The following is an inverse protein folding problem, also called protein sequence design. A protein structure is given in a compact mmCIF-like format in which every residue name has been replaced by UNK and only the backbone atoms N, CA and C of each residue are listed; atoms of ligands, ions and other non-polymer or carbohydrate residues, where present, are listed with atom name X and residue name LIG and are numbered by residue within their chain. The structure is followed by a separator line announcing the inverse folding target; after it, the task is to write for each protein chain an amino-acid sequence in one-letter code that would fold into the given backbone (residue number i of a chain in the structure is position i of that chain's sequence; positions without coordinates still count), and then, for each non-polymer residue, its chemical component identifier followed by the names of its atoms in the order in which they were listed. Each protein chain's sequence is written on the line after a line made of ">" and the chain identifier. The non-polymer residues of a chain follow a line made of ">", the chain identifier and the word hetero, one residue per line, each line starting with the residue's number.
data_IF_524811600885
#
_entry.id   IF_524811600885
#
_cell.length_a   1.000
_cell.length_b   1.000
_cell.length_c   1.000
_cell.angle_alpha   90.00
_cell.angle_beta   90.00
_cell.angle_gamma   90.00
#
_symmetry.space_group_name_H-M   'P 1'
#
loop_
_entity.id
_entity.type
_entity.pdbx_description
1 polymer ?
#
# COMPACT_ATOMS: atom_id res chain seq x y z
N UNK A 1 -12.57 -11.41 4.58
CA UNK A 1 -12.19 -10.53 3.42
C UNK A 1 -10.63 -10.84 2.83
N UNK A 2 -10.78 -10.80 1.80
CA UNK A 2 -9.81 -10.99 0.43
C UNK A 2 -9.80 -9.83 -0.53
N UNK A 3 -8.29 -10.08 -0.64
CA UNK A 3 -8.02 -8.77 -1.69
C UNK A 3 -6.91 -9.28 -2.83
N UNK A 4 -7.28 -9.04 -4.00
CA UNK A 4 -6.72 -9.40 -5.39
C UNK A 4 -5.86 -7.61 -5.86
N UNK A 5 -4.77 -8.11 -5.44
CA UNK A 5 -3.84 -6.84 -5.96
C UNK A 5 -3.60 -7.10 -7.05
N UNK A 6 -3.43 -5.96 -7.98
CA UNK A 6 -2.58 -6.41 -9.02
C UNK A 6 -1.58 -5.07 -9.21
N UNK A 7 -0.43 -5.31 -9.72
CA UNK A 7 1.04 -4.51 -9.44
C UNK A 7 1.54 -4.30 -11.32
N UNK A 8 1.69 -3.71 -12.46
CA UNK A 8 2.47 -3.82 -13.26
C UNK A 8 2.63 -2.12 -13.96
N UNK A 9 3.16 -2.09 -14.91
CA UNK A 9 3.25 -0.80 -15.94
C UNK A 9 1.99 -0.56 -16.35
N UNK A 10 1.82 0.75 -16.70
CA UNK A 10 0.45 1.15 -17.19
C UNK A 10 0.26 0.05 -18.18
N UNK A 11 0.90 -0.20 -19.16
CA UNK A 11 0.65 -0.98 -20.39
C UNK A 11 -0.04 -2.27 -19.90
N UNK A 12 0.78 -2.92 -19.22
CA UNK A 12 0.25 -4.33 -18.63
C UNK A 12 -1.03 -3.86 -17.66
N UNK A 13 -1.51 -3.17 -17.06
CA UNK A 13 -2.74 -3.14 -16.26
C UNK A 13 -3.82 -2.66 -17.29
N UNK A 14 -3.50 -1.70 -18.21
CA UNK A 14 -4.03 -1.66 -19.69
C UNK A 14 -4.90 -3.21 -20.24
N UNK A 15 -3.66 -3.80 -21.13
CA UNK A 15 -3.92 -5.12 -21.32
C UNK A 15 -4.71 -6.37 -20.23
N UNK A 16 -4.38 -6.26 -18.88
CA UNK A 16 -5.54 -6.65 -18.01
C UNK A 16 -6.57 -6.28 -18.04
N UNK A 17 -6.72 -4.88 -18.09
CA UNK A 17 -8.19 -4.36 -18.32
C UNK A 17 -9.20 -4.80 -19.17
N UNK A 18 -8.28 -5.28 -20.39
CA UNK A 18 -8.75 -5.42 -21.85
C UNK A 18 -9.01 -7.21 -21.75
N UNK A 19 -8.40 -8.00 -21.17
CA UNK A 19 -8.77 -9.42 -20.19
C UNK A 19 -10.32 -9.23 -19.82
N UNK A 20 -9.99 -8.59 -18.93
CA UNK A 20 -11.74 -8.58 -18.25
C UNK A 20 -12.97 -8.06 -18.95
N UNK A 21 -13.23 -8.45 -20.95
CA UNK A 21 -13.86 -8.15 -21.32
C UNK A 21 -13.67 -9.73 -22.19
N UNK A 22 -14.44 -11.08 -21.99
CA UNK A 22 -14.52 -12.22 -22.94
C UNK A 22 -14.83 -12.92 -21.82
N UNK A 23 -14.93 -14.01 -22.74
CA UNK A 23 -15.87 -15.23 -22.31
C UNK A 23 -15.19 -15.61 -20.83
N UNK A 24 -13.94 -16.03 -21.11
CA UNK A 24 -12.71 -16.21 -19.72
C UNK A 24 -13.38 -15.50 -18.55
N UNK A 25 -13.36 -13.84 -19.04
CA UNK A 25 -13.66 -13.44 -17.47
C UNK A 25 -15.24 -13.49 -16.79
N UNK A 26 -15.89 -13.43 -17.74
CA UNK A 26 -17.71 -13.92 -17.71
C UNK A 26 -17.64 -15.01 -16.91
N UNK A 27 -17.28 -16.55 -17.57
CA UNK A 27 -17.25 -17.68 -16.71
C UNK A 27 -16.25 -17.60 -15.75
N UNK A 28 -15.76 -16.96 -15.05
CA UNK A 28 -15.20 -16.35 -13.72
C UNK A 28 -16.03 -15.88 -13.02
N UNK A 29 -16.27 -14.40 -13.48
CA UNK A 29 -17.41 -14.18 -12.66
C UNK A 29 -18.91 -14.76 -12.45
N UNK A 30 -19.38 -15.85 -13.18
CA UNK A 30 -20.31 -16.58 -13.19
C UNK A 30 -19.45 -17.27 -11.73
N UNK A 31 -18.43 -18.01 -11.76
CA UNK A 31 -18.21 -18.64 -10.67
C UNK A 31 -17.64 -18.57 -9.51
N UNK A 32 -18.07 -17.16 -8.95
CA UNK A 32 -17.74 -16.09 -8.17
C UNK A 32 -18.80 -15.66 -7.55
N UNK A 33 -20.32 -15.91 -8.83
CA UNK A 33 -21.41 -15.70 -7.88
C UNK A 33 -21.91 -16.32 -6.78
N UNK A 34 -22.56 -15.62 -5.62
CA UNK A 34 -22.87 -16.20 -4.68
C UNK A 34 -21.55 -16.88 -3.54
N UNK A 35 -20.34 -16.90 -4.26
CA UNK A 35 -19.21 -17.24 -3.17
C UNK A 35 -18.28 -16.02 -2.53
N UNK A 36 -18.30 -14.68 -3.29
CA UNK A 36 -18.01 -13.86 -3.31
C UNK A 36 -18.42 -12.34 -3.87
N UNK A 37 -18.51 -10.74 -2.78
CA UNK A 37 -19.22 -9.97 -3.71
C UNK A 37 -17.47 -9.27 -3.61
N UNK A 38 -17.88 -8.09 -4.51
CA UNK A 38 -16.67 -6.82 -4.45
C UNK A 38 -16.91 -5.60 -3.19
N UNK A 39 -16.61 -5.92 -2.33
CA UNK A 39 -16.87 -4.10 -1.86
C UNK A 39 -16.15 -3.12 -1.77
N UNK A 40 -15.19 -3.20 -2.17
CA UNK A 40 -14.37 -1.65 -2.71
C UNK A 40 -13.14 -2.21 -3.52
N UNK A 41 -13.06 -1.04 -4.22
CA UNK A 41 -12.16 -1.21 -5.52
C UNK A 41 -11.05 -0.01 -5.11
N UNK A 42 -9.65 -0.03 -5.14
CA UNK A 42 -8.90 1.18 -4.90
C UNK A 42 -8.01 1.21 -6.07
N UNK A 43 -7.66 2.13 -6.97
CA UNK A 43 -6.77 2.12 -8.21
C UNK A 43 -5.58 3.19 -7.48
N UNK A 44 -4.44 3.06 -7.41
CA UNK A 44 -2.89 4.33 -7.10
C UNK A 44 -2.14 4.19 -8.06
N UNK A 45 -1.11 4.76 -7.43
CA UNK A 45 0.31 5.13 -8.31
C UNK A 45 1.18 4.96 -7.21
N UNK A 46 2.54 4.77 -6.85
CA UNK A 46 3.68 4.83 -6.59
C UNK A 46 4.54 6.53 -6.64
N UNK A 47 4.41 7.05 -5.53
CA UNK A 47 5.36 8.38 -5.86
C UNK A 47 6.62 8.43 -5.64
N UNK A 48 6.71 7.59 -4.38
CA UNK A 48 8.00 7.43 -3.97
C UNK A 48 8.31 6.09 -3.72
N UNK A 49 9.09 5.13 -3.57
CA UNK A 49 10.20 3.93 -3.39
C UNK A 49 11.17 3.75 -2.77
N UNK A 50 11.37 3.28 -1.60
CA UNK A 50 12.38 3.42 -1.04
C UNK A 50 12.64 1.49 -1.23
N UNK A 51 14.17 1.12 -1.47
CA UNK A 51 14.39 -0.17 -1.95
C UNK A 51 14.65 -0.94 -0.77
N UNK A 52 14.31 -2.07 -0.59
CA UNK A 52 14.14 -2.73 0.49
C UNK A 52 14.48 -4.15 0.23
N UNK A 53 14.34 -4.94 0.95
CA UNK A 53 13.19 -6.80 0.83
C UNK A 53 11.58 -6.77 0.44
N UNK A 54 11.65 -7.03 -0.84
CA UNK A 54 10.14 -7.81 -0.94
C UNK A 54 9.51 -8.50 -0.27
N UNK A 55 9.27 -8.16 0.74
CA UNK A 55 8.61 -9.80 1.39
C UNK A 55 6.99 -10.48 0.81
N UNK A 56 6.77 -11.07 1.06
CA UNK A 56 6.14 -12.52 0.45
C UNK A 56 5.09 -13.03 1.44
N UNK A 57 4.92 -12.63 2.87
CA UNK A 57 4.55 -12.92 3.89
C UNK A 57 3.51 -12.40 4.14
N UNK A 58 3.58 -11.07 4.10
CA UNK A 58 2.21 -9.71 4.68
C UNK A 58 2.40 -8.78 3.48
N UNK A 59 1.59 -7.90 3.29
CA UNK A 59 1.37 -6.74 2.76
C UNK A 59 0.51 -5.85 3.73
N UNK A 60 1.33 -4.53 4.63
CA UNK A 60 0.60 -3.52 5.10
C UNK A 60 0.27 -2.13 4.38
N UNK A 61 -0.82 -1.87 4.41
CA UNK A 61 -0.99 -0.33 4.20
C UNK A 61 -1.86 0.77 4.87
N UNK A 62 -1.12 1.75 4.92
CA UNK A 62 -2.02 2.83 5.96
C UNK A 62 -2.74 3.70 4.86
N UNK A 63 -4.03 4.21 4.58
CA UNK A 63 -4.88 5.20 4.15
C UNK A 63 -4.83 6.13 4.25
N UNK A 64 -4.63 7.87 4.47
CA UNK A 64 -4.57 9.09 4.55
C UNK A 64 -5.22 9.63 3.47
N UNK A 65 -6.15 10.59 4.17
CA UNK A 65 -6.34 12.43 3.26
C UNK A 65 -5.07 12.98 3.73
N UNK A 66 -4.43 14.27 2.85
CA UNK A 66 -3.37 14.34 2.77
C UNK A 66 -3.75 15.69 1.87
N UNK A 67 -3.80 16.47 3.15
CA UNK A 67 -3.86 18.39 2.14
C UNK A 67 -2.88 19.03 1.45
N UNK A 68 -1.39 18.81 1.91
CA UNK A 68 -0.18 18.97 1.65
C UNK A 68 0.52 17.65 1.35
N UNK A 69 0.59 17.21 -0.18
CA UNK A 69 1.06 15.95 -0.68
C UNK A 69 2.59 16.16 -0.51
N UNK A 70 3.10 17.94 -1.13
CA UNK A 70 4.75 17.46 -1.08
C UNK A 70 5.54 17.58 0.12
N UNK A 71 4.79 18.42 0.87
CA UNK A 71 5.26 18.10 2.58
C UNK A 71 5.22 16.82 2.86
N UNK A 72 4.13 16.09 2.76
CA UNK A 72 4.11 14.66 3.46
C UNK A 72 4.90 13.68 2.89
N UNK A 73 5.13 13.96 1.11
CA UNK A 73 6.15 13.39 0.55
C UNK A 73 7.74 13.65 1.52
N UNK A 74 7.78 14.66 1.64
CA UNK A 74 9.37 15.15 1.91
C UNK A 74 9.27 14.71 3.53
N UNK A 75 8.18 14.51 3.95
CA UNK A 75 8.54 14.23 5.61
C UNK A 75 8.48 12.61 5.25
N UNK A 76 8.05 11.77 4.55
CA UNK A 76 8.15 10.47 4.49
C UNK A 76 9.68 9.92 4.03
N UNK A 77 10.34 10.85 3.02
CA UNK A 77 11.66 10.44 2.59
C UNK A 77 12.78 10.88 3.82
N UNK A 78 12.59 11.79 4.61
CA UNK A 78 13.42 12.33 5.76
C UNK A 78 12.80 10.83 6.62
N UNK A 79 11.83 10.35 7.29
CA UNK A 79 11.64 9.39 7.92
C UNK A 79 12.65 8.26 7.69
N UNK A 80 12.76 7.94 6.54
CA UNK A 80 13.27 6.37 5.66
C UNK A 80 14.90 6.69 5.83
N UNK A 81 15.58 7.75 5.99
CA UNK A 81 16.98 7.99 5.92
C UNK A 81 17.07 7.96 7.40
N UNK A 82 16.47 8.34 8.30
CA UNK A 82 15.88 8.05 9.68
C UNK A 82 16.04 6.37 10.61
N UNK A 83 14.78 6.00 9.42
CA UNK A 83 14.48 5.03 10.04
C UNK A 83 14.66 3.39 8.74
N UNK A 84 15.12 2.73 8.87
CA UNK A 84 15.34 1.41 7.77
C UNK A 84 15.12 0.19 8.64
N UNK A 85 14.19 -0.70 8.02
CA UNK A 85 14.37 -2.01 8.82
C UNK A 85 14.41 -3.27 7.77
N UNK A 86 14.97 -2.52 6.53
CA UNK A 86 15.39 -3.43 5.40
C UNK A 86 14.29 -3.75 4.47
N UNK A 87 12.55 -3.60 5.09
CA UNK A 87 11.54 -4.11 4.03
C UNK A 87 11.33 -2.88 2.71
N UNK A 88 11.27 -3.00 2.21
CA UNK A 88 10.01 -2.49 0.80
C UNK A 88 9.19 -1.62 1.63
N UNK A 89 9.27 -0.21 0.93
CA UNK A 89 8.11 0.50 1.61
C UNK A 89 7.79 1.92 0.39
N UNK A 90 7.07 2.24 0.06
CA UNK A 90 6.96 3.12 -0.74
C UNK A 90 5.43 3.94 -0.36
N UNK A 91 5.52 5.25 -0.49
CA UNK A 91 4.44 6.22 -0.50
C UNK A 91 3.65 6.29 -1.90
N UNK A 92 2.66 6.69 -2.06
CA UNK A 92 1.59 6.10 -3.23
C UNK A 92 0.23 7.07 -3.33
N UNK A 93 -0.36 7.82 -4.22
CA UNK A 93 -1.29 8.19 -4.02
C UNK A 93 -2.43 7.59 -4.82
N UNK A 94 -3.66 7.61 -4.01
CA UNK A 94 -4.81 7.16 -5.02
C UNK A 94 -5.27 7.85 -6.22
N UNK A 95 -5.57 7.03 -7.19
CA UNK A 95 -6.03 7.77 -8.46
C UNK A 95 -7.58 7.94 -9.11
N UNK A 96 -8.25 6.61 -7.71
CA UNK A 96 -9.57 5.47 -7.61
C UNK A 96 -9.64 5.29 -6.34
N UNK A 97 -11.41 5.54 -6.24
CA UNK A 97 -11.23 4.47 -5.01
C UNK A 97 -12.16 5.19 -4.14
N UNK A 98 -11.72 5.24 -2.56
CA UNK A 98 -12.89 5.85 -1.44
C UNK A 98 -12.34 7.81 -1.12
N UNK A 99 -13.39 8.80 -1.79
CA UNK A 99 -13.34 10.24 -1.67
C UNK A 99 -11.92 10.79 -0.41
N UNK A 100 -12.49 10.21 1.07
CA UNK A 100 -11.74 10.61 1.89
C UNK A 100 -10.37 9.79 1.97
N UNK A 101 -9.77 8.96 1.06
CA UNK A 101 -8.40 8.92 1.04
C UNK A 101 -7.45 9.20 -0.31
N UNK A 102 -7.05 10.13 0.03
CA UNK A 102 -5.61 10.42 -1.42
C UNK A 102 -4.75 10.24 -1.45
N UNK A 103 -3.85 9.56 -0.06
CA UNK A 103 -2.69 8.66 -0.20
C UNK A 103 -2.67 7.15 0.91
N UNK A 104 -1.54 6.58 0.33
CA UNK A 104 -1.31 5.51 0.76
C UNK A 104 0.39 4.92 1.36
N UNK A 105 0.67 4.48 2.81
CA UNK A 105 1.73 4.46 2.48
C UNK A 105 1.67 2.66 2.41
N UNK A 106 2.96 1.76 1.88
CA UNK A 106 2.88 0.82 1.84
C UNK A 106 4.10 -0.27 2.23
N UNK A 107 3.86 -1.17 2.64
CA UNK A 107 5.10 -2.13 2.95
C UNK A 107 4.90 -3.95 3.00
N UNK A 108 6.02 -4.09 2.60
CA UNK A 108 5.75 -5.63 2.39
C UNK A 108 6.19 -6.50 3.74
N UNK A 109 6.36 -7.15 3.90
CA UNK A 109 7.22 -8.32 5.22
C UNK A 109 7.18 -9.92 4.74
N UNK A 110 8.68 -10.10 5.20
CA UNK A 110 8.78 -11.55 4.40
C UNK A 110 8.38 -12.39 5.41
N UNK A 111 8.69 -11.85 6.76
CA UNK A 111 7.72 -13.28 8.06
C UNK A 111 7.27 -12.90 8.83
N UNK A 112 6.17 -13.23 9.64
CA UNK A 112 5.87 -12.80 10.97
C UNK A 112 6.57 -11.75 12.13
N UNK A 113 7.91 -11.66 12.30
CA UNK A 113 8.70 -11.16 13.11
C UNK A 113 8.66 -10.20 12.19
N UNK A 114 9.30 -9.86 11.06
CA UNK A 114 9.28 -8.25 10.50
C UNK A 114 8.50 -7.62 10.02
N UNK A 115 7.15 -8.24 10.38
CA UNK A 115 5.92 -7.77 10.66
C UNK A 115 5.38 -7.43 12.13
N UNK A 116 6.01 -7.81 12.92
CA UNK A 116 5.42 -7.13 14.63
C UNK A 116 6.61 -6.67 15.13
N UNK A 117 7.84 -6.42 14.44
CA UNK A 117 8.99 -5.64 14.56
C UNK A 117 9.11 -3.98 13.88
N UNK A 118 7.78 -3.92 12.79
CA UNK A 118 8.15 -3.21 12.02
C UNK A 118 7.53 -1.17 12.94
N UNK A 119 8.08 -1.26 14.25
CA UNK A 119 8.07 -0.27 14.80
C UNK A 119 9.75 0.45 15.33
N UNK A 120 10.06 1.39 15.54
CA UNK A 120 11.22 2.09 15.96
C UNK A 120 11.54 1.61 17.14
N UNK A 121 12.35 0.70 17.46
CA UNK A 121 13.05 0.24 18.12
C UNK A 121 13.86 0.54 18.81
N UNK A 122 14.87 1.54 18.49
CA UNK A 122 16.12 2.61 18.99
C UNK A 122 15.49 4.28 19.11
N UNK A 123 16.38 4.88 19.65
CA UNK A 123 16.24 6.60 19.93
C UNK A 123 16.42 7.16 19.01
N UNK A 124 17.06 6.85 17.36
CA UNK A 124 17.27 7.92 16.41
C UNK A 124 15.79 7.51 15.75
N UNK A 125 15.18 5.70 16.10
CA UNK A 125 14.35 5.90 14.87
C UNK A 125 13.25 6.19 15.64
N UNK A 126 13.10 6.46 16.71
CA UNK A 126 11.73 7.14 17.51
C UNK A 126 11.58 8.58 17.34
N UNK A 127 13.18 9.22 16.80
CA UNK A 127 12.81 10.66 16.96
C UNK A 127 12.85 10.72 15.34
N UNK A 128 12.83 9.55 14.71
CA UNK A 128 12.95 9.88 13.02
C UNK A 128 11.22 10.08 12.80
N UNK A 129 10.49 9.11 13.92
CA UNK A 129 9.46 8.77 13.61
C UNK A 129 8.18 10.05 14.79
N UNK A 130 8.88 10.63 15.45
CA UNK A 130 8.32 11.63 16.33
C UNK A 130 8.17 12.98 15.19
N UNK A 131 9.28 13.34 14.54
CA UNK A 131 9.21 14.04 13.73
C UNK A 131 8.23 14.31 12.66
N UNK A 132 8.39 12.99 12.01
CA UNK A 132 7.40 12.44 10.90
C UNK A 132 5.57 12.59 11.22
N UNK A 133 5.04 12.52 12.13
CA UNK A 133 4.54 12.34 13.44
C UNK A 133 4.22 14.20 12.69
N UNK A 134 4.97 14.71 14.01
CA UNK A 134 4.51 15.98 14.16
C UNK A 134 5.08 17.00 12.59
N UNK A 135 5.17 16.61 11.53
CA UNK A 135 4.63 17.37 10.51
C UNK A 135 3.79 16.77 9.58
N UNK A 136 3.14 15.73 9.81
CA UNK A 136 2.12 15.04 8.75
C UNK A 136 0.71 15.28 9.47
N UNK A 137 0.45 15.54 11.03
CA UNK A 137 -0.50 15.54 11.75
C UNK A 137 -1.55 16.90 11.35
N UNK A 138 -0.64 18.53 10.92
CA UNK A 138 -1.27 19.86 10.90
C UNK A 138 -1.91 19.38 9.17
N UNK A 139 -1.48 18.17 8.31
CA UNK A 139 -1.44 18.13 6.63
C UNK A 139 -2.45 16.87 6.64
N UNK A 140 -2.40 16.08 7.25
CA UNK A 140 -3.54 14.37 6.96
C UNK A 140 -4.28 14.01 7.58
N UNK A 141 -5.21 13.10 7.25
CA UNK A 141 -5.99 12.50 8.58
C UNK A 141 -5.54 11.11 8.20
N UNK A 142 -5.21 10.26 9.33
CA UNK A 142 -5.31 8.85 9.01
C UNK A 142 -6.33 8.44 8.56
N UNK A 143 -6.94 7.35 7.73
CA UNK A 143 -7.79 6.94 7.44
C UNK A 143 -8.08 5.50 8.15
N UNK A 144 -7.05 4.61 8.28
CA UNK A 144 -6.72 3.21 8.69
C UNK A 144 -5.94 2.94 8.39
N UNK A 145 -5.84 1.31 8.72
CA UNK A 145 -4.67 0.92 8.27
C UNK A 145 -5.80 -0.79 7.64
N UNK A 146 -4.71 -2.00 6.70
CA UNK A 146 -4.77 -2.85 6.51
C UNK A 146 -3.48 -3.52 6.66
N UNK A 147 -4.15 -4.84 7.11
CA UNK A 147 -2.71 -5.96 6.48
C UNK A 147 -3.22 -7.21 6.53
N UNK A 148 -2.59 -7.77 5.19
CA UNK A 148 -3.28 -8.82 4.30
C UNK A 148 -2.30 -9.80 4.37
N UNK A 149 -2.24 -11.41 4.39
CA UNK A 149 -1.01 -12.25 4.75
C UNK A 149 -1.17 -13.01 3.08
N UNK A 150 -0.69 -12.79 2.24
CA UNK A 150 -0.24 -13.51 1.11
C UNK A 150 -0.15 -14.94 0.94
N UNK A 151 -1.39 -15.02 0.11
CA UNK A 151 -1.73 -16.29 -0.34
C UNK A 151 -1.42 -16.80 -1.37
N UNK A 152 -0.92 -16.50 -2.29
CA UNK A 152 -0.35 -16.72 -3.72
C UNK A 152 -0.29 -15.32 -4.75
N UNK A 153 0.88 -15.60 -5.15
CA UNK A 153 1.30 -14.28 -6.41
C UNK A 153 1.77 -15.03 -7.87
N UNK A 154 1.08 -14.73 -8.99
CA UNK A 154 1.23 -15.15 -9.95
C UNK A 154 1.72 -14.07 -11.21
N UNK A 155 2.90 -14.14 -11.48
CA UNK A 155 3.59 -14.00 -12.67
C UNK A 155 3.01 -14.05 -14.07
#
# INVERSE_FOLDING_TARGET
>A
THFLNFAGSPEGLSQLRELRSGEAYEAYVENLEGLAKIVAMKQGQSLVRIQGENGSYSEQMWSFYVDDPGTFAQAFIELNEGFSNGNYISLGQYTGGERNETHYIYTTHSDAKSQFTFFPDNEKEQEAFAKFNSIITPISQYKGSTISTVLGTWN
#
